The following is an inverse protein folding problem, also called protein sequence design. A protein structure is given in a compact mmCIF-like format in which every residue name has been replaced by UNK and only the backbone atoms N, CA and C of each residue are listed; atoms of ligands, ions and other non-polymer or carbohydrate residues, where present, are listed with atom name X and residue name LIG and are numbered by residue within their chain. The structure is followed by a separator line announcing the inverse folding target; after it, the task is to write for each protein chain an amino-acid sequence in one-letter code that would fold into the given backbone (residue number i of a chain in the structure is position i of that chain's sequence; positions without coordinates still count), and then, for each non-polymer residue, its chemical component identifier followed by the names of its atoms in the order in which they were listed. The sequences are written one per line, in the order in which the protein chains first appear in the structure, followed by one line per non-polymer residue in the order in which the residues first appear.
data_IF_093080563744
#
_entry.id   IF_093080563744
#
_cell.length_a   1.000
_cell.length_b   1.000
_cell.length_c   1.000
_cell.angle_alpha   90.00
_cell.angle_beta   90.00
_cell.angle_gamma   90.00
#
_symmetry.space_group_name_H-M   'P 1'
#
loop_
_entity.id
_entity.type
_entity.pdbx_description
1 polymer ?
#
# COMPACT_ATOMS: atom_id res chain seq x y z
N UNK A 1 -28.80 -30.89 0.46
CA UNK A 1 -28.10 -29.46 1.22
C UNK A 1 -26.95 -28.63 0.83
N UNK A 2 -27.16 -28.01 -0.11
CA UNK A 2 -25.86 -27.41 -1.09
C UNK A 2 -26.13 -26.26 -0.75
N UNK A 3 -26.46 -25.55 -0.01
CA UNK A 3 -26.81 -23.75 0.22
C UNK A 3 -26.31 -23.40 1.59
N UNK A 4 -25.35 -23.29 2.20
CA UNK A 4 -24.73 -22.89 3.02
C UNK A 4 -23.44 -22.15 3.28
N UNK A 5 -23.13 -21.73 2.22
CA UNK A 5 -21.57 -20.85 2.06
C UNK A 5 -21.94 -19.63 1.54
N UNK A 6 -22.67 -18.63 2.12
CA UNK A 6 -23.13 -17.30 2.50
C UNK A 6 -21.72 -16.19 2.27
N UNK A 7 -21.67 -16.54 1.06
CA UNK A 7 -20.27 -15.32 0.50
C UNK A 7 -20.38 -13.73 1.21
N UNK A 8 -19.92 -13.92 2.77
CA UNK A 8 -19.83 -13.14 3.22
C UNK A 8 -19.24 -11.17 2.86
N UNK A 9 -18.57 -11.49 1.78
CA UNK A 9 -17.99 -10.46 1.11
C UNK A 9 -18.61 -9.85 0.06
N UNK A 10 -18.34 -8.64 -0.55
CA UNK A 10 -19.20 -8.07 -1.10
C UNK A 10 -17.82 -8.44 -2.38
N UNK A 11 -18.63 -9.00 -3.66
CA UNK A 11 -17.87 -9.81 -4.62
C UNK A 11 -16.72 -8.84 -5.06
N UNK A 12 -16.79 -7.53 -5.12
CA UNK A 12 -16.14 -6.49 -5.80
C UNK A 12 -14.84 -6.47 -4.77
N UNK A 13 -14.85 -6.94 -3.19
CA UNK A 13 -13.81 -6.66 -2.02
C UNK A 13 -13.23 -8.10 -1.99
N UNK A 14 -13.55 -8.96 -2.62
CA UNK A 14 -12.48 -10.49 -2.88
C UNK A 14 -12.10 -10.50 -4.34
N UNK A 15 -13.00 -9.95 -5.71
CA UNK A 15 -12.33 -9.67 -6.56
C UNK A 15 -11.40 -8.66 -6.20
N UNK A 16 -11.27 -7.78 -5.44
CA UNK A 16 -10.13 -6.64 -5.38
C UNK A 16 -8.63 -7.69 -4.65
N UNK A 17 -9.23 -8.43 -3.33
CA UNK A 17 -7.78 -8.89 -2.51
C UNK A 17 -7.57 -10.05 -3.63
N UNK A 18 -8.07 -11.02 -4.46
CA UNK A 18 -7.74 -11.81 -5.68
C UNK A 18 -6.96 -11.31 -6.39
N UNK A 19 -7.27 -10.03 -7.16
CA UNK A 19 -6.60 -9.05 -7.64
C UNK A 19 -5.26 -8.96 -7.38
N UNK A 20 -5.49 -8.29 -6.29
CA UNK A 20 -4.02 -7.82 -5.52
C UNK A 20 -2.73 -8.89 -5.05
N UNK A 21 -3.56 -10.18 -4.99
CA UNK A 21 -2.87 -11.39 -4.57
C UNK A 21 -2.03 -12.00 -6.51
N UNK A 22 -2.92 -11.60 -6.99
CA UNK A 22 -2.15 -11.80 -8.61
C UNK A 22 -1.32 -11.51 -9.10
N UNK A 23 -1.23 -9.98 -8.22
CA UNK A 23 -0.34 -8.67 -8.84
C UNK A 23 0.49 -8.99 -8.28
N UNK A 24 0.73 -9.38 -6.78
CA UNK A 24 1.94 -9.92 -5.98
C UNK A 24 2.61 -11.15 -6.24
N UNK A 25 2.39 -11.77 -7.26
CA UNK A 25 2.69 -13.24 -7.76
C UNK A 25 3.36 -12.92 -9.23
N UNK A 26 2.51 -11.98 -9.63
CA UNK A 26 3.20 -12.10 -10.89
C UNK A 26 4.20 -10.64 -11.09
N UNK A 27 4.53 -9.98 -9.78
CA UNK A 27 5.69 -9.56 -9.65
C UNK A 27 6.78 -10.14 -8.94
N UNK A 28 5.97 -11.14 -8.20
CA UNK A 28 7.23 -12.28 -7.70
C UNK A 28 7.73 -13.06 -9.05
N UNK A 29 7.50 -12.94 -9.70
CA UNK A 29 7.64 -13.94 -11.15
C UNK A 29 8.53 -12.89 -12.17
N UNK A 30 8.18 -11.84 -12.28
CA UNK A 30 8.32 -10.69 -13.37
C UNK A 30 10.01 -10.09 -12.60
N UNK A 31 9.70 -9.81 -11.47
CA UNK A 31 10.70 -8.56 -10.31
C UNK A 31 12.12 -9.52 -10.27
N UNK A 32 13.19 -9.28 -10.35
CA UNK A 32 14.37 -9.60 -10.35
C UNK A 32 14.74 -9.61 -8.70
N UNK A 33 15.37 -10.75 -8.15
CA UNK A 33 15.79 -10.25 -6.34
C UNK A 33 16.11 -9.21 -6.53
N UNK A 34 17.74 -9.04 -6.97
CA UNK A 34 18.16 -7.70 -7.17
C UNK A 34 17.63 -6.36 -7.65
N UNK A 35 16.35 -6.19 -8.15
CA UNK A 35 16.12 -5.13 -8.27
C UNK A 35 15.36 -4.58 -6.73
N UNK A 36 14.71 -5.66 -6.56
CA UNK A 36 13.95 -5.60 -4.96
C UNK A 36 14.66 -5.33 -3.83
N UNK A 37 16.21 -5.69 -3.71
CA UNK A 37 17.04 -5.46 -2.84
C UNK A 37 17.38 -3.93 -3.29
N UNK A 38 17.43 -3.61 -4.74
CA UNK A 38 18.28 -2.04 -4.44
C UNK A 38 17.25 -1.48 -4.43
N UNK A 39 15.73 -1.37 -5.00
CA UNK A 39 14.85 -0.49 -4.30
C UNK A 39 14.51 -0.68 -3.09
N UNK A 40 15.14 -1.83 -1.84
CA UNK A 40 14.92 -1.60 -0.52
C UNK A 40 16.32 -0.55 0.23
N UNK A 41 16.97 -1.21 -0.37
CA UNK A 41 18.48 -0.38 -0.32
C UNK A 41 18.11 0.97 -0.35
N UNK A 42 17.99 1.47 -1.54
CA UNK A 42 17.47 3.02 -2.09
C UNK A 42 16.74 3.92 -0.87
N UNK A 43 15.27 3.18 -0.47
CA UNK A 43 14.84 3.66 0.16
C UNK A 43 14.74 3.56 1.29
N UNK A 44 15.22 2.96 1.98
CA UNK A 44 15.87 2.90 3.17
C UNK A 44 16.96 4.33 3.52
N UNK A 45 18.07 4.24 2.38
CA UNK A 45 18.71 5.26 2.96
C UNK A 45 17.66 6.87 2.60
N UNK A 46 16.77 6.99 1.42
CA UNK A 46 16.21 8.09 1.58
C UNK A 46 15.55 8.41 2.99
N UNK A 47 14.86 7.46 3.31
CA UNK A 47 14.49 7.01 5.00
C UNK A 47 14.88 7.93 5.52
N UNK A 48 16.30 7.63 5.71
CA UNK A 48 17.78 7.92 7.09
C UNK A 48 17.87 9.17 6.55
N UNK A 49 18.09 9.62 5.39
CA UNK A 49 18.63 11.06 5.04
C UNK A 49 17.35 12.27 5.70
N UNK A 50 15.89 11.59 5.27
CA UNK A 50 14.87 12.60 5.66
C UNK A 50 14.37 12.34 6.66
N UNK A 51 14.20 11.34 7.90
CA UNK A 51 14.06 11.43 9.47
C UNK A 51 15.36 11.10 10.25
N UNK A 52 16.33 11.22 9.75
CA UNK A 52 17.25 10.64 10.76
C UNK A 52 17.41 9.21 10.95
N UNK A 53 18.48 8.62 11.79
CA UNK A 53 18.87 7.24 12.46
C UNK A 53 17.72 6.72 13.09
N UNK A 54 17.65 7.84 14.17
CA UNK A 54 16.61 6.96 14.96
C UNK A 54 15.70 7.10 15.31
N UNK A 55 14.27 7.87 13.83
CA UNK A 55 13.10 7.98 13.79
C UNK A 55 13.25 7.06 12.63
N UNK A 56 13.91 6.41 11.81
CA UNK A 56 13.67 5.33 11.09
C UNK A 56 13.86 3.94 11.38
N UNK A 57 15.13 3.70 12.51
CA UNK A 57 14.92 2.54 13.39
C UNK A 57 13.41 2.17 13.95
N UNK A 58 12.64 3.28 14.25
CA UNK A 58 11.47 3.19 15.08
C UNK A 58 10.13 2.64 13.60
N UNK A 59 10.43 3.11 12.42
CA UNK A 59 10.14 2.72 11.25
C UNK A 59 10.01 1.27 10.95
N UNK A 60 11.34 0.87 11.15
CA UNK A 60 12.19 -0.25 11.01
C UNK A 60 11.52 -1.67 11.99
N UNK A 61 11.81 -1.18 13.24
CA UNK A 61 11.03 -2.21 14.22
C UNK A 61 9.87 -2.37 14.13
N UNK A 62 8.53 -1.58 13.93
CA UNK A 62 7.39 -1.15 13.60
C UNK A 62 6.78 -2.43 12.35
N UNK A 63 8.25 -2.56 11.50
CA UNK A 63 7.86 -2.98 10.14
C UNK A 63 8.05 -4.32 10.15
N UNK A 64 9.37 -4.77 11.08
CA UNK A 64 9.55 -6.37 11.66
C UNK A 64 8.68 -7.04 12.38
N UNK A 65 7.47 -6.34 13.29
CA UNK A 65 6.57 -6.44 14.39
C UNK A 65 5.72 -7.34 13.28
N UNK A 66 5.44 -6.05 12.56
CA UNK A 66 4.07 -6.28 11.62
C UNK A 66 4.30 -7.27 10.40
N UNK A 67 5.39 -7.34 10.35
CA UNK A 67 5.94 -8.58 9.12
C UNK A 67 5.81 -9.43 9.88
N UNK A 68 6.80 -10.02 11.08
CA UNK A 68 6.54 -11.36 11.96
C UNK A 68 5.07 -11.67 11.85
N UNK A 69 4.07 -10.58 12.75
CA UNK A 69 2.57 -11.13 12.59
C UNK A 69 2.10 -11.66 11.74
N UNK A 70 2.20 -10.81 11.01
CA UNK A 70 1.38 -11.37 9.47
C UNK A 70 1.83 -12.68 8.71
N UNK A 71 3.23 -12.58 8.72
CA UNK A 71 3.69 -14.05 8.20
C UNK A 71 4.31 -15.01 9.09
N UNK A 72 5.08 -14.91 10.00
CA UNK A 72 5.40 -15.85 10.49
C UNK A 72 4.96 -16.64 11.74
N UNK A 73 4.38 -15.57 12.24
CA UNK A 73 3.15 -15.95 13.27
C UNK A 73 1.79 -16.68 13.22
N UNK A 74 1.51 -16.51 11.33
CA UNK A 74 -0.07 -16.30 11.02
C UNK A 74 0.20 -18.03 10.56
N UNK A 75 1.01 -18.85 10.55
CA UNK A 75 1.99 -20.32 10.33
C UNK A 75 1.81 -20.16 8.51
N UNK A 76 1.61 -18.79 7.57
CA UNK A 76 1.54 -19.32 6.41
C UNK A 76 3.05 -19.69 5.78
N UNK A 77 3.89 -19.09 6.28
CA UNK A 77 5.15 -19.50 6.01
C UNK A 77 5.04 -21.17 5.71
N UNK A 78 4.55 -22.08 7.19
CA UNK A 78 4.76 -23.50 6.92
C UNK A 78 3.52 -24.07 6.38
N UNK A 79 2.23 -23.64 6.07
CA UNK A 79 1.49 -23.86 4.52
C UNK A 79 2.29 -24.16 3.71
N UNK A 80 2.48 -22.89 3.20
CA UNK A 80 3.30 -22.89 1.95
C UNK A 80 4.26 -23.08 1.72
N UNK A 81 5.02 -24.09 2.96
CA UNK A 81 6.51 -25.23 2.73
C UNK A 81 5.81 -26.32 2.33
N UNK A 82 4.75 -26.69 3.20
CA UNK A 82 4.33 -27.85 3.18
C UNK A 82 3.57 -28.21 1.76
N UNK A 83 2.83 -27.01 1.48
CA UNK A 83 2.46 -27.38 -0.09
C UNK A 83 2.92 -27.66 -1.00
N UNK A 84 4.05 -26.60 -1.01
CA UNK A 84 4.87 -26.42 -2.38
C UNK A 84 5.95 -27.52 -2.14
N UNK A 85 6.82 -28.09 -1.30
CA UNK A 85 7.34 -29.05 -0.85
C UNK A 85 6.97 -30.08 -0.28
N UNK A 86 6.69 -31.05 -1.21
CA UNK A 86 6.26 -32.61 -0.71
C UNK A 86 7.47 -33.58 -0.53
N UNK A 87 7.75 -33.53 0.66
CA UNK A 87 8.93 -33.97 1.30
C UNK A 87 8.57 -35.74 1.50
N UNK A 88 8.95 -36.29 -0.11
CA UNK A 88 8.71 -37.45 -0.09
C UNK A 88 8.60 -38.46 -1.46
N UNK A 89 9.84 -38.82 -2.22
CA UNK A 89 9.26 -39.08 -3.25
C UNK A 89 10.59 -39.43 -4.13
N UNK A 90 11.39 -40.84 -3.52
CA UNK A 90 12.99 -41.43 -4.62
C UNK A 90 12.54 -41.22 -6.08
N UNK A 91 13.48 -39.95 -6.89
CA UNK A 91 13.50 -40.22 -8.29
C UNK A 91 14.82 -39.31 -8.77
N UNK A 92 16.25 -39.31 -7.98
CA UNK A 92 17.48 -38.86 -8.48
C UNK A 92 17.90 -38.49 -9.54
N UNK A 93 17.11 -39.18 -11.10
CA UNK A 93 16.89 -38.41 -11.93
C UNK A 93 16.40 -37.66 -12.22
N UNK A 94 14.75 -37.36 -12.05
CA UNK A 94 14.04 -36.10 -12.46
C UNK A 94 14.32 -35.08 -11.29
N UNK A 95 15.09 -35.09 -9.80
CA UNK A 95 15.44 -34.55 -9.42
C UNK A 95 16.60 -33.63 -9.95
N UNK A 96 17.74 -34.04 -10.72
CA UNK A 96 18.32 -33.58 -11.56
C UNK A 96 18.31 -32.69 -12.45
N UNK A 97 16.74 -32.89 -13.43
CA UNK A 97 16.37 -32.36 -14.34
C UNK A 97 14.85 -31.21 -13.79
N UNK A 98 14.92 -31.28 -12.80
CA UNK A 98 14.04 -30.60 -12.22
C UNK A 98 14.65 -29.64 -11.66
N UNK A 99 15.94 -29.47 -10.96
CA UNK A 99 16.95 -29.27 -9.81
C UNK A 99 16.55 -27.25 -10.35
N UNK A 100 16.75 -27.24 -11.69
CA UNK A 100 16.20 -25.53 -11.74
C UNK A 100 15.02 -25.25 -11.71
N UNK A 101 14.00 -26.14 -11.33
CA UNK A 101 12.12 -25.55 -11.12
C UNK A 101 12.58 -25.31 -9.64
N UNK A 102 13.26 -26.54 -8.73
CA UNK A 102 13.06 -25.94 -7.40
C UNK A 102 13.86 -24.88 -6.76
N UNK A 103 15.15 -24.60 -7.22
CA UNK A 103 15.70 -23.01 -7.13
C UNK A 103 14.85 -22.49 -7.95
N UNK A 104 14.71 -22.01 -9.18
CA UNK A 104 13.77 -21.23 -9.51
C UNK A 104 12.84 -20.71 -8.12
N UNK A 105 11.58 -22.06 -7.72
CA UNK A 105 10.32 -21.60 -6.45
C UNK A 105 11.17 -21.38 -5.03
N UNK A 106 12.12 -22.08 -5.17
CA UNK A 106 12.95 -21.05 -3.73
C UNK A 106 13.24 -19.52 -3.93
N UNK A 107 13.61 -19.58 -5.06
CA UNK A 107 14.58 -17.66 -5.50
C UNK A 107 12.98 -16.85 -5.31
N UNK A 108 12.22 -17.34 -5.93
CA UNK A 108 10.92 -17.17 -6.18
C UNK A 108 9.70 -16.71 -4.56
N UNK A 109 9.92 -18.03 -3.64
CA UNK A 109 9.59 -17.64 -2.46
C UNK A 109 10.23 -16.76 -1.41
N UNK A 110 11.77 -16.38 -1.96
CA UNK A 110 12.32 -15.28 -1.38
C UNK A 110 12.05 -13.93 -1.86
N UNK A 111 11.74 -14.17 -3.18
CA UNK A 111 10.98 -12.47 -3.88
C UNK A 111 9.71 -11.83 -3.11
N UNK A 112 8.98 -13.00 -3.08
CA UNK A 112 7.57 -12.82 -2.24
C UNK A 112 7.71 -12.46 -1.12
N UNK A 113 8.54 -12.95 0.27
CA UNK A 113 9.01 -12.07 1.15
C UNK A 113 9.27 -11.27 1.30
N UNK A 114 10.43 -10.63 0.56
CA UNK A 114 10.89 -8.82 -0.01
C UNK A 114 10.06 -8.09 -0.19
N UNK A 115 9.17 -8.80 -1.36
CA UNK A 115 7.87 -7.61 -1.50
C UNK A 115 7.05 -7.49 -0.85
N UNK A 116 6.52 -8.80 0.06
CA UNK A 116 5.54 -8.63 1.31
C UNK A 116 6.32 -7.79 2.51
N UNK A 117 7.34 -7.96 2.86
CA UNK A 117 8.45 -6.75 3.81
C UNK A 117 8.38 -5.51 3.58
N UNK A 118 8.76 -5.14 2.13
CA UNK A 118 8.87 -3.85 1.55
C UNK A 118 7.42 -3.18 1.25
N UNK A 119 6.07 -4.03 1.06
CA UNK A 119 4.76 -3.55 1.07
C UNK A 119 4.55 -3.36 2.90
N UNK A 120 4.66 -4.24 3.94
CA UNK A 120 4.64 -3.31 5.41
C UNK A 120 5.37 -2.04 5.95
N UNK A 121 6.49 -2.23 4.95
CA UNK A 121 7.47 -1.04 5.36
C UNK A 121 6.89 0.53 4.68
N UNK A 122 6.49 0.07 3.55
CA UNK A 122 5.66 1.20 2.83
C UNK A 122 4.79 2.15 3.41
N UNK A 123 3.85 0.89 4.06
CA UNK A 123 2.34 1.55 4.61
C UNK A 123 2.69 1.67 6.06
N UNK A 124 3.94 0.94 7.28
CA UNK A 124 4.30 1.58 8.31
C UNK A 124 4.86 3.02 8.00
N UNK A 125 6.04 3.54 7.06
CA UNK A 125 6.31 4.53 6.86
C UNK A 125 5.03 5.87 6.48
N UNK A 126 3.90 5.12 5.92
CA UNK A 126 2.90 5.64 4.87
C UNK A 126 2.05 6.09 6.62
N UNK A 127 2.15 5.30 7.90
CA UNK A 127 1.16 5.51 9.04
C UNK A 127 2.07 6.78 9.90
N UNK A 128 3.39 6.71 10.01
CA UNK A 128 4.42 7.50 10.41
C UNK A 128 4.20 9.03 10.25
N UNK A 129 3.58 9.71 9.18
CA UNK A 129 2.88 10.61 8.62
C UNK A 129 1.35 10.99 9.21
N UNK A 130 0.68 10.09 9.48
CA UNK A 130 -0.66 9.93 10.05
C UNK A 130 -0.48 11.08 11.07
N UNK A 131 -0.04 10.99 12.20
CA UNK A 131 -0.23 12.54 12.95
C UNK A 131 -0.36 13.91 12.60
N UNK A 132 1.08 14.13 11.52
CA UNK A 132 1.21 15.51 11.10
C UNK A 132 0.22 15.59 9.91
N UNK A 133 -0.71 15.01 9.58
CA UNK A 133 -1.73 14.99 8.63
C UNK A 133 -2.77 14.99 9.23
N UNK A 134 -2.99 14.70 10.22
CA UNK A 134 -4.28 14.94 11.15
C UNK A 134 -3.93 16.48 11.42
N UNK A 135 -2.35 16.97 12.33
CA UNK A 135 -2.58 18.28 12.72
C UNK A 135 -2.87 18.92 11.38
N UNK A 136 -2.30 18.93 10.13
CA UNK A 136 -2.71 20.13 9.39
C UNK A 136 -4.38 20.03 8.01
N UNK A 137 -5.14 18.59 8.05
CA UNK A 137 -5.89 17.77 7.59
C UNK A 137 -7.36 19.21 8.86
N UNK A 138 -7.23 18.93 9.93
CA UNK A 138 -8.32 19.63 10.48
C UNK A 138 -8.54 20.82 10.00
N UNK A 139 -7.77 21.51 10.12
CA UNK A 139 -7.64 23.35 10.17
C UNK A 139 -7.78 23.20 8.67
N UNK A 140 -7.77 22.37 7.71
CA UNK A 140 -7.76 22.32 6.33
C UNK A 140 -9.51 22.27 5.80
N UNK A 141 -10.06 21.34 6.51
CA UNK A 141 -11.46 20.99 6.56
C UNK A 141 -12.26 22.10 7.04
N UNK A 142 -11.91 22.59 8.29
CA UNK A 142 -12.49 23.75 9.18
C UNK A 142 -12.53 24.90 8.22
N UNK A 143 -10.94 25.58 7.29
CA UNK A 143 -11.62 26.36 6.65
C UNK A 143 -11.98 26.14 5.70
N UNK A 144 -12.54 24.69 4.65
CA UNK A 144 -13.20 24.64 3.48
C UNK A 144 -14.88 24.98 3.85
N UNK A 145 -14.87 24.67 5.47
CA UNK A 145 -16.11 24.54 5.96
C UNK A 145 -16.96 25.89 5.93
N UNK A 146 -15.89 26.89 6.66
CA UNK A 146 -16.11 28.01 6.80
C UNK A 146 -16.24 29.31 5.80
N UNK A 147 -15.53 28.48 4.55
CA UNK A 147 -16.06 29.27 3.33
C UNK A 147 -17.15 28.69 2.18
N UNK A 148 -17.61 27.44 2.50
CA UNK A 148 -18.44 26.98 2.05
C UNK A 148 -20.10 27.39 2.63
N UNK A 149 -19.87 27.37 4.48
CA UNK A 149 -21.13 28.08 4.92
C UNK A 149 -20.90 29.97 4.29
N UNK A 150 -19.75 30.93 4.30
CA UNK A 150 -19.53 31.75 4.24
C UNK A 150 -20.33 32.08 2.74
N UNK A 151 -19.78 31.26 1.52
CA UNK A 151 -21.04 31.05 -0.22
C UNK A 151 -22.70 30.42 0.48
N UNK A 152 -22.46 29.98 1.07
CA UNK A 152 -24.17 29.81 1.89
C UNK A 152 -24.90 30.66 2.16
N UNK A 153 -24.60 31.51 2.80
CA UNK A 153 -25.03 33.01 3.34
C UNK A 153 -24.88 34.15 2.60
N UNK A 154 -24.10 34.40 1.61
CA UNK A 154 -23.57 34.77 0.46
C UNK A 154 -24.05 35.03 -1.04
N UNK A 155 -24.12 35.69 -1.81
CA UNK A 155 -24.32 35.39 -3.17
C UNK A 155 -23.11 34.77 -3.77
N UNK A 156 -22.22 34.19 -3.51
CA UNK A 156 -21.00 33.99 -3.60
C UNK A 156 -21.13 32.62 -4.53
N UNK A 157 -20.62 31.98 -5.55
CA UNK A 157 -21.44 30.65 -6.22
C UNK A 157 -20.26 29.53 -6.07
N UNK A 158 -20.67 28.24 -5.74
CA UNK A 158 -20.05 27.17 -5.91
C UNK A 158 -19.85 27.05 -7.53
N UNK A 159 -18.14 26.44 -7.19
CA UNK A 159 -17.79 26.19 -8.75
C UNK A 159 -18.26 24.32 -8.78
N UNK A 160 -19.11 24.14 -9.76
CA UNK A 160 -18.84 22.65 -10.08
C UNK A 160 -17.82 21.80 -10.87
N UNK A 161 -17.17 22.62 -11.44
CA UNK A 161 -15.68 22.33 -11.96
C UNK A 161 -14.82 21.87 -10.79
N UNK A 162 -14.39 22.97 -10.25
CA UNK A 162 -13.82 22.65 -8.99
C UNK A 162 -13.94 21.69 -8.21
N UNK A 163 -15.45 21.25 -7.69
CA UNK A 163 -15.41 20.46 -6.77
C UNK A 163 -15.52 19.10 -7.62
N UNK A 164 -16.30 18.37 -9.04
CA UNK A 164 -15.48 17.65 -9.70
C UNK A 164 -14.06 17.28 -9.94
N UNK A 165 -13.51 18.48 -9.88
CA UNK A 165 -12.29 18.25 -10.44
C UNK A 165 -10.93 17.57 -8.71
N UNK A 166 -11.87 18.30 -7.63
CA UNK A 166 -11.11 17.65 -6.58
C UNK A 166 -11.70 16.82 -5.66
N UNK A 167 -12.53 16.30 -6.15
CA UNK A 167 -13.52 14.74 -6.50
C UNK A 167 -12.67 13.66 -7.43
N UNK A 168 -12.36 14.10 -8.75
CA UNK A 168 -11.45 13.10 -9.50
C UNK A 168 -9.64 12.79 -8.46
N UNK A 169 -9.22 14.50 -8.44
CA UNK A 169 -7.86 14.33 -7.79
C UNK A 169 -7.65 13.52 -6.51
N UNK A 170 -8.65 13.59 -5.46
CA UNK A 170 -8.95 12.98 -4.83
C UNK A 170 -8.85 11.37 -4.54
N UNK A 171 -9.78 11.36 -5.66
CA UNK A 171 -10.17 9.20 -6.09
C UNK A 171 -9.03 8.66 -6.82
N UNK A 172 -8.09 9.15 -8.05
CA UNK A 172 -6.91 8.66 -8.27
C UNK A 172 -5.94 9.23 -7.14
N UNK A 173 -5.34 10.15 -6.36
CA UNK A 173 -4.82 10.30 -5.41
C UNK A 173 -4.52 9.25 -4.56
N UNK A 174 -6.42 8.53 -4.33
CA UNK A 174 -6.18 7.56 -2.86
C UNK A 174 -5.51 6.51 -4.21
N UNK A 175 -6.00 5.93 -4.94
CA UNK A 175 -5.56 5.13 -5.67
C UNK A 175 -4.25 4.52 -6.17
N UNK A 176 -3.18 6.11 -6.28
CA UNK A 176 -2.13 6.19 -6.52
C UNK A 176 -1.41 5.59 -5.17
N UNK A 177 -1.78 5.93 -3.88
CA UNK A 177 -1.12 5.21 -2.63
C UNK A 177 -1.13 4.34 -2.65
N UNK A 178 -2.12 3.64 -2.63
CA UNK A 178 -2.54 1.92 -2.82
C UNK A 178 -1.63 1.32 -3.90
N UNK A 179 -1.55 1.97 -5.18
CA UNK A 179 -0.79 1.35 -5.73
C UNK A 179 1.10 1.62 -6.00
N UNK A 180 1.29 2.79 -4.59
CA UNK A 180 2.65 3.29 -4.83
C UNK A 180 3.21 1.63 -3.43
N UNK A 181 2.27 1.40 -2.85
CA UNK A 181 2.75 0.03 -1.99
C UNK A 181 3.18 -0.63 -2.80
N UNK A 182 2.42 -1.14 -3.95
CA UNK A 182 3.00 -2.36 -4.62
C UNK A 182 4.08 -2.16 -5.93
N UNK A 183 4.68 -0.74 -6.17
CA UNK A 183 5.60 -0.48 -6.93
C UNK A 183 6.57 -1.00 -7.23
N UNK A 184 7.53 -2.16 -7.78
CA UNK A 184 8.44 -1.98 -7.94
C UNK A 184 9.77 -1.32 -8.52
N UNK A 185 9.59 0.21 -8.54
CA UNK A 185 10.69 0.81 -8.53
C UNK A 185 10.87 1.45 -7.21
N UNK A 186 12.04 1.88 -6.72
CA UNK A 186 12.47 2.68 -5.96
C UNK A 186 11.78 4.20 -6.03
N UNK A 187 10.98 4.62 -4.68
CA UNK A 187 9.45 5.84 -4.64
C UNK A 187 10.29 6.45 -3.19
N UNK A 188 10.76 7.74 -3.67
CA UNK A 188 11.45 8.49 -2.83
C UNK A 188 10.18 8.84 -1.47
N UNK A 189 11.00 8.50 -0.03
CA UNK A 189 9.34 8.39 0.88
C UNK A 189 8.98 10.20 0.78
N UNK A 190 9.96 11.14 0.48
CA UNK A 190 9.43 12.50 0.58
C UNK A 190 8.47 12.60 -0.49
N UNK A 191 7.87 11.57 -2.18
CA UNK A 191 6.94 12.04 -2.85
C UNK A 191 5.68 11.90 -2.30
N UNK A 192 6.11 10.63 -1.82
CA UNK A 192 4.35 10.22 -0.89
C UNK A 192 4.05 10.88 0.29
N UNK A 193 4.72 11.40 1.31
CA UNK A 193 4.82 12.16 2.36
C UNK A 193 4.33 13.37 2.15
N UNK A 194 4.87 14.30 0.45
CA UNK A 194 4.84 15.52 0.84
C UNK A 194 3.44 15.51 0.09
N UNK A 195 3.10 14.67 -0.65
CA UNK A 195 1.76 14.64 -1.47
C UNK A 195 0.30 14.61 -0.19
N UNK A 196 0.70 13.72 0.59
CA UNK A 196 -0.08 13.58 1.87
C UNK A 196 -0.45 14.60 2.54
N UNK A 197 0.53 14.81 3.01
CA UNK A 197 0.70 16.24 3.97
C UNK A 197 -0.05 17.76 3.48
N UNK A 198 0.36 17.27 1.61
CA UNK A 198 0.15 18.94 1.64
C UNK A 198 -0.70 18.97 0.59
N UNK A 199 -1.25 17.96 -0.66
CA UNK A 199 -2.17 18.32 -1.21
C UNK A 199 -3.41 17.85 -0.79
N UNK A 200 -3.10 16.35 0.06
CA UNK A 200 -4.48 15.63 0.27
C UNK A 200 -5.50 17.04 1.31
N UNK A 201 -5.00 17.63 2.51
CA UNK A 201 -5.80 18.45 2.90
C UNK A 201 -5.87 19.80 2.13
N UNK A 202 -4.91 20.44 0.84
CA UNK A 202 -5.77 22.01 -0.24
C UNK A 202 -7.15 21.11 -0.86
N UNK A 203 -6.66 20.43 -1.21
CA UNK A 203 -8.03 19.03 -2.27
C UNK A 203 -8.89 19.14 -1.79
N UNK A 204 -8.89 18.67 -0.05
CA UNK A 204 -10.56 18.02 0.66
C UNK A 204 -10.94 19.75 0.81
N UNK A 205 -10.25 20.81 1.67
CA UNK A 205 -10.52 22.31 1.89
C UNK A 205 -11.28 22.99 0.54
N UNK A 206 -11.10 22.48 -1.19
CA UNK A 206 -11.22 22.81 -2.09
C UNK A 206 -12.73 21.92 -2.38
N UNK A 207 -12.63 21.14 -2.05
CA UNK A 207 -13.92 19.92 -2.23
C UNK A 207 -14.78 20.39 -1.81
N UNK A 208 -14.45 20.99 -0.17
CA UNK A 208 -15.82 21.35 0.58
C UNK A 208 -15.96 22.16 0.33
N UNK A 209 -15.07 23.43 0.26
CA UNK A 209 -15.53 25.04 -0.33
C UNK A 209 -16.36 24.83 -1.72
N UNK A 210 -16.34 23.70 -2.29
CA UNK A 210 -17.59 23.82 -3.46
C UNK A 210 -18.31 22.84 -3.28
N UNK A 211 -18.61 22.36 -2.16
CA UNK A 211 -20.25 21.44 -2.24
C UNK A 211 -21.32 22.25 -2.93
N UNK A 212 -22.15 21.85 -3.37
CA UNK A 212 -23.50 22.18 -3.81
C UNK A 212 -24.14 22.61 -2.82
N UNK A 213 -24.71 24.15 -2.81
CA UNK A 213 -25.95 24.17 -2.03
C UNK A 213 -26.77 23.66 -2.31
N UNK A 214 -27.80 23.05 -1.25
CA UNK A 214 -28.72 22.17 -0.49
C UNK A 214 -29.28 23.43 -0.03
N UNK A 215 -30.27 23.86 -0.77
CA UNK A 215 -31.66 24.86 -0.22
C UNK A 215 -32.07 24.25 0.81
#
# INVERSE_FOLDING_TARGET
MAEMLEEKWPKGVMASIAFFFVLILMLATVAPNKLVDTVMLKERKWGIELLGDSDMEKVLEKTNRYYSALVIDSGAKKIVSDMLMPRGGTVDAFEKSVDWWFRYLESRGEAVQKIIYQMVYRIVLTLYWLPLLIAVLVPAIYAGWMRWNAKRHGFDYSSPFLNNNAAIVLSWGGMLIVLSVLMPLPLPPLVISTFIVIMLPVVLSVLISNLPKRI
#
